data_IF_643062507516
#
_entry.id   IF_643062507516
#
_cell.length_a   1.000
_cell.length_b   1.000
_cell.length_c   1.000
_cell.angle_alpha   90.00
_cell.angle_beta   90.00
_cell.angle_gamma   90.00
#
_symmetry.space_group_name_H-M   'P 1'
#
loop_
_entity.id
_entity.type
_entity.pdbx_description
1 polymer ?
#
# COMPACT_ATOMS: atom_id res chain seq x y z
N UNK A 1 0.49 -22.61 22.34
CA UNK A 1 1.65 -23.23 22.35
C UNK A 1 2.50 -23.47 20.52
N UNK A 2 2.83 -22.86 20.26
CA UNK A 2 4.04 -22.57 19.07
C UNK A 2 3.40 -21.65 17.52
N UNK A 3 3.94 -20.30 17.91
CA UNK A 3 3.91 -19.63 17.01
C UNK A 3 4.84 -19.97 15.39
N UNK A 4 4.60 -21.00 14.66
CA UNK A 4 5.30 -21.07 13.38
C UNK A 4 6.10 -19.57 12.84
N UNK A 5 7.22 -19.39 12.70
CA UNK A 5 8.17 -18.47 12.26
C UNK A 5 7.81 -18.82 10.41
N UNK A 6 7.14 -17.84 9.69
CA UNK A 6 7.83 -17.56 8.44
C UNK A 6 8.77 -16.72 8.61
N UNK A 7 10.20 -17.22 8.37
CA UNK A 7 11.32 -16.61 7.90
C UNK A 7 11.81 -16.76 6.94
N UNK A 8 11.80 -15.81 5.91
CA UNK A 8 12.75 -15.32 4.88
C UNK A 8 12.04 -14.44 3.68
N UNK A 9 10.95 -14.18 3.93
CA UNK A 9 10.67 -12.99 2.91
C UNK A 9 10.74 -11.62 3.33
N UNK A 10 11.55 -10.64 2.73
CA UNK A 10 11.78 -9.55 2.61
C UNK A 10 10.09 -8.70 2.55
N UNK A 11 9.97 -8.15 3.43
CA UNK A 11 8.79 -7.38 2.71
C UNK A 11 8.54 -6.58 1.44
N UNK A 12 9.76 -6.83 0.91
CA UNK A 12 10.21 -6.37 -0.36
C UNK A 12 9.66 -7.43 -1.29
N UNK A 13 9.44 -8.62 -0.96
CA UNK A 13 10.04 -9.89 -2.06
C UNK A 13 7.70 -9.36 -2.09
N UNK A 14 7.42 -9.19 -0.46
CA UNK A 14 5.77 -9.52 -0.33
C UNK A 14 5.12 -8.14 -1.19
N UNK A 15 5.67 -7.08 -0.94
CA UNK A 15 5.16 -6.34 -2.09
C UNK A 15 5.47 -6.32 -3.65
N UNK A 16 6.52 -6.36 -3.60
CA UNK A 16 7.30 -7.32 -4.85
C UNK A 16 5.83 -7.91 -5.71
N UNK A 17 5.92 -9.10 -5.03
CA UNK A 17 5.21 -10.90 -5.20
C UNK A 17 3.57 -10.08 -5.01
N UNK A 18 2.70 -9.63 -4.52
CA UNK A 18 1.46 -8.92 -4.23
C UNK A 18 1.43 -7.89 -5.08
N UNK A 19 2.23 -6.67 -5.70
CA UNK A 19 1.65 -5.99 -6.54
C UNK A 19 1.79 -6.81 -8.07
N UNK A 20 2.91 -8.16 -8.06
CA UNK A 20 3.34 -9.09 -9.48
C UNK A 20 1.88 -9.99 -9.57
N UNK A 21 1.42 -10.67 -7.89
CA UNK A 21 0.62 -11.54 -8.03
C UNK A 21 -0.84 -10.94 -8.54
N UNK A 22 -1.18 -9.98 -7.39
CA UNK A 22 -2.36 -9.32 -8.04
C UNK A 22 -2.63 -9.05 -9.47
N UNK A 23 -1.82 -8.49 -10.01
CA UNK A 23 -1.76 -7.91 -11.18
C UNK A 23 -1.66 -8.84 -12.27
N UNK A 24 -0.93 -10.28 -12.25
CA UNK A 24 -1.36 -11.21 -13.05
C UNK A 24 -2.08 -12.34 -12.69
N UNK A 25 -2.95 -12.26 -11.53
CA UNK A 25 -4.17 -12.80 -11.54
C UNK A 25 -5.57 -12.49 -12.34
N UNK A 26 -5.40 -11.10 -12.52
CA UNK A 26 -6.41 -10.63 -12.87
C UNK A 26 -6.25 -10.83 -14.52
N UNK A 27 -5.35 -10.91 -15.57
CA UNK A 27 -4.92 -11.72 -16.53
C UNK A 27 -4.38 -12.96 -16.40
N UNK A 28 -5.69 -13.99 -16.86
CA UNK A 28 -5.12 -15.32 -17.13
C UNK A 28 -4.51 -15.15 -18.67
N UNK A 29 -3.00 -15.35 -18.34
CA UNK A 29 -2.53 -15.95 -19.57
C UNK A 29 -0.87 -15.72 -19.34
N UNK A 30 -0.14 -16.96 -18.97
CA UNK A 30 1.70 -17.20 -18.72
C UNK A 30 1.89 -17.02 -20.42
N UNK A 31 2.54 -15.43 -19.52
CA UNK A 31 3.40 -14.64 -21.13
C UNK A 31 4.63 -13.86 -20.13
N UNK A 32 5.66 -13.96 -20.00
CA UNK A 32 6.94 -13.33 -19.24
C UNK A 32 6.52 -12.05 -18.78
N UNK A 33 6.76 -12.09 -17.86
CA UNK A 33 6.50 -10.41 -16.87
C UNK A 33 6.90 -9.27 -17.44
N UNK A 34 5.59 -8.68 -18.22
CA UNK A 34 5.66 -7.59 -18.59
C UNK A 34 5.48 -6.66 -17.32
N UNK A 35 6.48 -5.66 -17.47
CA UNK A 35 6.18 -4.36 -16.58
C UNK A 35 5.15 -4.27 -16.36
N UNK A 36 4.40 -3.89 -15.43
CA UNK A 36 2.99 -3.38 -15.06
C UNK A 36 2.36 -2.50 -15.71
N UNK A 37 1.22 -2.13 -16.60
CA UNK A 37 1.23 -0.71 -17.43
C UNK A 37 0.24 -0.47 -16.68
N UNK A 38 0.93 1.10 -16.40
CA UNK A 38 0.55 2.40 -15.65
C UNK A 38 -0.74 2.70 -16.09
N UNK A 39 -1.65 2.58 -17.06
CA UNK A 39 -3.22 2.48 -17.67
C UNK A 39 -4.02 1.79 -16.78
N UNK A 40 -3.60 0.36 -16.92
CA UNK A 40 -4.16 -0.51 -16.23
C UNK A 40 -4.09 -0.51 -14.25
N UNK A 41 -3.08 0.11 -14.33
CA UNK A 41 -3.05 0.44 -12.84
C UNK A 41 -3.93 1.47 -12.30
N UNK A 42 -3.84 2.80 -13.41
CA UNK A 42 -4.86 3.88 -13.10
C UNK A 42 -6.46 3.16 -12.66
N UNK A 43 -6.82 2.27 -14.32
CA UNK A 43 -7.92 1.96 -14.17
C UNK A 43 -8.28 0.98 -12.73
N UNK A 44 -7.82 0.52 -12.07
CA UNK A 44 -8.22 -0.30 -10.88
C UNK A 44 -7.94 0.06 -9.82
N UNK A 45 -7.36 1.21 -9.87
CA UNK A 45 -7.40 1.96 -8.09
C UNK A 45 -7.76 3.23 -8.59
N UNK A 46 -7.79 4.34 -9.78
CA UNK A 46 -7.89 5.58 -9.51
C UNK A 46 -9.56 6.08 -9.40
N UNK A 47 -10.31 4.99 -9.74
CA UNK A 47 -11.84 4.65 -9.27
C UNK A 47 -12.25 3.78 -8.14
N UNK A 48 -11.32 3.54 -7.45
CA UNK A 48 -11.56 2.64 -6.90
C UNK A 48 -11.12 2.71 -5.49
N UNK A 49 -11.06 3.62 -4.21
CA UNK A 49 -10.75 4.03 -3.23
C UNK A 49 -10.64 2.01 -2.81
N UNK A 50 -11.25 1.32 -2.77
CA UNK A 50 -11.79 0.28 -2.13
C UNK A 50 -10.58 -1.04 -2.38
N UNK A 51 -10.12 -1.16 -3.55
CA UNK A 51 -8.87 -1.37 -4.18
C UNK A 51 -7.74 -1.23 -3.74
N UNK A 52 -7.31 0.12 -3.22
CA UNK A 52 -6.35 0.89 -2.75
C UNK A 52 -6.28 0.29 -1.13
N UNK A 53 -7.43 0.83 -0.33
CA UNK A 53 -8.02 -0.01 1.14
C UNK A 53 -7.53 -1.62 1.04
N UNK A 54 -8.02 -2.35 0.34
CA UNK A 54 -7.24 -3.73 0.88
C UNK A 54 -6.03 -4.11 0.70
N UNK A 55 -5.52 -3.67 -0.41
CA UNK A 55 -4.24 -3.50 -0.81
C UNK A 55 -3.22 -3.15 0.24
N UNK A 56 -3.35 -1.82 0.79
CA UNK A 56 -2.50 -1.66 2.63
C UNK A 56 -2.97 -2.82 3.38
N UNK A 57 -4.16 -3.04 3.35
CA UNK A 57 -5.21 -4.30 4.00
C UNK A 57 -3.66 -5.71 4.24
N UNK A 58 -3.86 -5.55 3.18
CA UNK A 58 -3.38 -7.39 2.76
C UNK A 58 -1.97 -7.20 2.62
N UNK A 59 -1.14 -5.83 2.68
CA UNK A 59 0.51 -5.83 3.28
C UNK A 59 0.53 -5.69 4.78
N UNK A 60 -0.38 -4.76 5.53
CA UNK A 60 -0.15 -5.25 7.18
C UNK A 60 -0.77 -6.25 7.49
N UNK A 61 -2.10 -6.46 7.26
CA UNK A 61 -2.48 -7.96 7.43
C UNK A 61 -2.63 -9.52 6.52
N UNK A 62 -1.50 -10.10 6.55
CA UNK A 62 -1.39 -11.32 4.96
C UNK A 62 -2.51 -12.36 5.53
N UNK A 63 -2.27 -12.56 6.79
CA UNK A 63 -3.37 -13.71 7.06
C UNK A 63 -4.52 -13.04 7.48
N UNK A 64 -5.26 -11.91 6.93
CA UNK A 64 -6.30 -11.43 7.36
C UNK A 64 -6.48 -10.11 8.25
N UNK A 65 -7.42 -9.36 9.05
CA UNK A 65 -7.33 -8.00 10.05
C UNK A 65 -7.66 -9.07 11.50
N UNK A 66 -6.49 -8.83 12.05
CA UNK A 66 -6.56 -9.17 13.54
C UNK A 66 -6.38 -7.94 14.45
N UNK A 67 -7.43 -7.53 15.21
CA UNK A 67 -6.92 -6.76 16.85
C UNK A 67 -6.19 -7.01 17.81
N UNK A 68 -5.11 -6.34 17.81
CA UNK A 68 -4.08 -6.24 18.68
C UNK A 68 -4.95 -6.22 19.54
N UNK A 69 -5.70 -5.65 20.20
CA UNK A 69 -6.23 -5.48 21.61
C UNK A 69 -6.86 -6.50 22.24
N UNK A 70 -7.61 -7.28 21.21
CA UNK A 70 -8.75 -8.10 21.45
C UNK A 70 -8.81 -9.46 20.71
N UNK A 71 -7.76 -9.28 19.75
CA UNK A 71 -8.15 -10.63 18.84
C UNK A 71 -8.84 -10.73 18.12
N UNK A 72 -10.16 -9.98 18.10
CA UNK A 72 -11.09 -10.04 16.81
C UNK A 72 -10.93 -9.96 15.29
N UNK A 73 -11.40 -10.75 14.80
CA UNK A 73 -11.04 -10.62 13.25
C UNK A 73 -11.79 -9.69 12.36
N UNK A 74 -13.35 -9.23 13.00
CA UNK A 74 -14.42 -8.58 12.50
C UNK A 74 -13.87 -7.01 12.50
N UNK A 75 -14.72 -6.63 11.39
CA UNK A 75 -14.21 -5.06 11.44
C UNK A 75 -14.97 -4.40 10.14
N UNK A 76 -15.05 -2.63 10.76
CA UNK A 76 -16.11 -1.66 10.38
C UNK A 76 -14.32 -0.81 9.42
N UNK A 77 -15.07 -0.66 8.37
CA UNK A 77 -14.42 0.52 7.79
C UNK A 77 -14.82 1.81 7.67
N UNK A 78 -14.32 2.71 8.77
CA UNK A 78 -14.47 4.14 8.77
C UNK A 78 -14.00 4.92 7.96
N UNK A 79 -14.61 6.08 7.40
CA UNK A 79 -14.00 6.75 6.89
C UNK A 79 -13.98 8.34 7.49
N UNK A 80 -12.83 8.70 7.25
CA UNK A 80 -12.61 10.17 8.34
C UNK A 80 -12.15 11.33 7.26
N UNK A 81 -12.68 12.09 7.20
CA UNK A 81 -12.64 13.70 6.62
C UNK A 81 -12.24 14.41 7.51
N UNK A 82 -10.98 14.65 7.01
CA UNK A 82 -10.13 15.85 7.92
C UNK A 82 -10.33 17.07 6.82
N UNK A 83 -9.79 18.41 7.11
CA UNK A 83 -9.56 19.32 6.47
C UNK A 83 -8.95 19.36 5.19
N UNK A 84 -8.04 18.52 4.96
CA UNK A 84 -6.43 18.54 4.31
C UNK A 84 -6.58 16.82 3.26
N UNK A 85 -7.19 16.02 4.27
CA UNK A 85 -7.37 14.61 3.43
C UNK A 85 -8.73 13.47 4.29
N UNK A 86 -8.39 13.18 3.02
CA UNK A 86 -9.44 11.82 3.44
C UNK A 86 -8.42 11.07 4.13
N UNK A 87 -9.13 10.17 5.22
CA UNK A 87 -8.32 8.22 5.43
C UNK A 87 -9.36 7.87 6.07
N UNK A 88 -8.67 6.84 6.39
CA UNK A 88 -9.54 4.88 6.33
C UNK A 88 -8.97 4.80 7.22
N UNK A 89 -9.86 4.03 8.46
CA UNK A 89 -9.19 3.51 9.79
C UNK A 89 -10.29 2.74 9.68
N UNK A 90 -9.71 1.07 10.05
CA UNK A 90 -10.46 -0.15 10.84
C UNK A 90 -10.59 0.00 11.99
N UNK A 91 -11.93 0.05 12.28
CA UNK A 91 -12.63 -0.41 13.37
C UNK A 91 -13.11 -1.35 14.03
N UNK A 92 -12.36 -1.80 15.06
CA UNK A 92 -12.71 -3.44 15.49
C UNK A 92 -13.93 -3.16 15.81
N UNK A 93 -14.67 -4.45 15.65
CA UNK A 93 -16.23 -4.64 16.19
C UNK A 93 -16.43 -4.98 17.50
N UNK A 94 -15.59 -5.44 18.19
CA UNK A 94 -15.61 -5.96 19.74
C UNK A 94 -14.98 -5.00 20.70
N UNK A 95 -14.11 -4.50 20.33
CA UNK A 95 -13.70 -3.30 21.34
C UNK A 95 -12.90 -1.89 20.77
N UNK A 96 -13.71 -1.79 19.35
CA UNK A 96 -13.96 -0.65 19.19
C UNK A 96 -12.42 0.22 18.64
N UNK A 97 -11.41 -0.36 19.27
CA UNK A 97 -10.39 0.30 18.94
C UNK A 97 -9.61 0.20 17.22
N UNK A 98 -9.11 1.84 16.99
CA UNK A 98 -9.27 1.84 15.49
C UNK A 98 -7.88 2.01 15.09
N UNK A 99 -7.58 0.98 14.00
CA UNK A 99 -6.21 0.70 13.47
C UNK A 99 -5.97 1.38 11.81
N UNK A 100 -4.77 2.07 12.20
CA UNK A 100 -4.88 2.94 10.64
C UNK A 100 -3.81 1.83 9.57
N UNK A 101 -4.44 1.63 8.67
CA UNK A 101 -4.08 1.23 7.68
C UNK A 101 -1.86 1.35 7.33
N UNK A 102 -1.56 2.47 7.62
CA UNK A 102 -0.15 2.92 7.28
C UNK A 102 0.80 2.81 9.04
N UNK A 103 0.51 2.97 10.03
CA UNK A 103 0.33 2.66 11.06
C UNK A 103 1.34 1.34 11.21
N UNK A 104 2.39 1.39 11.59
CA UNK A 104 3.39 0.46 11.89
C UNK A 104 4.00 0.01 10.35
N UNK A 105 4.09 0.31 8.95
CA UNK A 105 4.44 -0.09 8.03
C UNK A 105 5.96 1.07 7.85
N UNK A 106 6.34 0.55 6.76
CA UNK A 106 7.32 2.44 6.24
C UNK A 106 6.67 3.77 5.83
N UNK A 107 5.50 3.55 5.26
CA UNK A 107 4.39 4.58 4.73
C UNK A 107 3.78 5.49 6.15
N UNK A 108 3.86 4.87 7.10
CA UNK A 108 3.73 5.75 8.66
C UNK A 108 3.98 6.89 8.64
N UNK A 109 2.71 7.74 9.29
CA UNK A 109 3.14 9.45 9.22
C UNK A 109 3.08 9.76 7.07
N UNK A 110 2.95 9.34 6.59
CA UNK A 110 2.58 9.64 5.34
C UNK A 110 1.39 10.30 5.21
N UNK A 111 1.38 11.66 4.79
CA UNK A 111 0.14 12.82 4.58
C UNK A 111 -0.37 12.62 3.24
N UNK A 112 0.25 11.72 2.40
CA UNK A 112 -0.63 11.55 1.01
C UNK A 112 -2.10 11.00 1.17
N UNK A 113 -2.76 10.90 0.22
CA UNK A 113 -4.01 9.94 0.13
C UNK A 113 -3.64 8.52 -0.15
N UNK A 114 -4.37 7.54 0.00
CA UNK A 114 -4.09 6.60 -0.53
C UNK A 114 -3.61 5.75 -1.56
N UNK A 115 -4.49 6.57 -2.67
CA UNK A 115 -4.21 6.71 -4.47
C UNK A 115 -2.81 7.27 -4.75
N UNK A 116 -2.62 8.44 -4.35
CA UNK A 116 -1.38 9.11 -4.77
C UNK A 116 -0.05 7.82 -4.29
N UNK A 117 -0.25 8.15 -2.65
CA UNK A 117 0.79 6.77 -2.47
C UNK A 117 0.91 5.66 -3.07
N UNK A 118 -0.20 4.87 -3.24
CA UNK A 118 0.02 3.36 -4.14
C UNK A 118 1.20 4.29 -5.13
N UNK A 119 0.43 5.10 -5.68
CA UNK A 119 0.90 5.47 -7.44
C UNK A 119 2.74 5.83 -7.00
N UNK A 120 2.68 6.82 -6.25
CA UNK A 120 4.10 6.49 -6.36
C UNK A 120 4.69 5.83 -5.81
N UNK A 121 4.19 4.81 -5.37
CA UNK A 121 5.19 3.06 -5.04
C UNK A 121 5.19 2.33 -6.19
N UNK A 122 4.25 1.92 -6.61
CA UNK A 122 4.04 1.96 -8.08
C UNK A 122 4.88 2.26 -9.10
N UNK A 123 5.17 3.38 -9.40
CA UNK A 123 5.83 4.48 -10.58
C UNK A 123 7.10 3.81 -10.41
N UNK A 124 7.94 3.78 -8.80
CA UNK A 124 9.43 3.64 -8.36
C UNK A 124 9.56 2.23 -8.58
N UNK A 125 8.84 1.22 -8.30
CA UNK A 125 8.84 0.23 -8.50
C UNK A 125 8.80 -0.17 -10.11
N UNK A 126 8.69 0.43 -10.77
CA UNK A 126 8.46 -0.09 -12.44
C UNK A 126 9.43 0.61 -13.07
N UNK A 127 10.08 1.50 -12.85
CA UNK A 127 11.70 2.25 -13.23
C UNK A 127 12.39 1.58 -12.61
N UNK A 128 13.36 1.20 -14.01
CA UNK A 128 14.99 0.63 -13.60
C UNK A 128 15.63 1.15 -13.02
N UNK A 129 16.05 2.60 -12.83
CA UNK A 129 16.83 3.81 -12.43
C UNK A 129 16.05 3.88 -11.00
N UNK A 130 15.01 3.54 -10.36
CA UNK A 130 13.47 4.68 -9.94
C UNK A 130 13.27 5.94 -10.28
N UNK A 131 12.43 6.40 -9.54
CA UNK A 131 11.88 8.10 -10.33
C UNK A 131 12.45 8.69 -9.22
N UNK A 132 12.81 10.09 -9.62
CA UNK A 132 13.52 10.94 -8.85
C UNK A 132 12.31 11.99 -8.35
N UNK A 133 12.61 12.82 -7.22
CA UNK A 133 11.72 13.04 -6.64
C UNK A 133 11.12 14.49 -7.07
N UNK A 134 11.54 15.03 -7.89
CA UNK A 134 11.13 16.12 -9.21
C UNK A 134 10.53 15.49 -10.10
N UNK A 135 10.12 14.26 -10.37
CA UNK A 135 9.35 14.00 -11.46
C UNK A 135 8.02 13.43 -10.13
N UNK A 136 7.73 13.02 -9.46
CA UNK A 136 6.85 12.24 -8.26
C UNK A 136 6.25 13.53 -7.82
N UNK A 137 6.82 14.84 -7.77
CA UNK A 137 6.15 15.63 -7.23
C UNK A 137 5.42 16.18 -8.48
N UNK A 138 5.90 16.18 -9.83
CA UNK A 138 5.10 16.60 -10.59
C UNK A 138 3.82 15.90 -11.31
N UNK A 139 4.21 14.57 -10.97
CA UNK A 139 3.39 13.74 -11.40
C UNK A 139 2.40 13.16 -10.18
N UNK A 140 2.74 13.34 -9.22
CA UNK A 140 1.50 13.52 -7.69
C UNK A 140 0.41 14.75 -7.63
N UNK A 141 1.00 15.06 -7.94
CA UNK A 141 0.69 17.01 -7.60
C UNK A 141 1.02 16.92 -6.65
N UNK A 142 2.32 16.71 -5.47
CA UNK A 142 2.59 17.64 -3.86
C UNK A 142 4.19 17.94 -4.11
N UNK A 143 4.39 18.70 -3.14
CA UNK A 143 5.33 19.76 -2.70
C UNK A 143 6.54 18.83 -2.61
N UNK A 144 7.54 19.47 -2.95
CA UNK A 144 9.10 18.26 -3.29
C UNK A 144 9.74 17.76 -1.71
N UNK A 145 8.81 18.46 -0.52
CA UNK A 145 9.17 17.35 0.46
C UNK A 145 8.35 16.39 1.02
N UNK A 146 7.76 16.15 0.49
CA UNK A 146 6.37 15.24 0.48
C UNK A 146 7.04 14.07 -0.68
N UNK A 147 7.30 14.42 -1.94
CA UNK A 147 8.13 13.75 -2.82
C UNK A 147 9.47 13.10 -3.06
N UNK A 148 10.19 13.94 -1.68
CA UNK A 148 11.61 13.70 -1.14
C UNK A 148 11.55 12.41 0.15
N UNK A 149 10.29 12.22 0.62
CA UNK A 149 9.78 11.77 1.97
C UNK A 149 9.35 10.36 1.13
N UNK A 150 8.44 10.51 0.07
CA UNK A 150 8.18 9.09 -0.06
C UNK A 150 9.63 8.38 -0.87
N UNK A 151 9.90 8.87 -1.79
CA UNK A 151 11.14 8.33 -2.67
C UNK A 151 12.06 8.01 -1.63
N UNK A 152 12.42 8.12 -0.32
CA UNK A 152 13.40 7.53 0.51
C UNK A 152 12.63 6.29 1.18
N UNK A 153 11.55 6.31 0.97
CA UNK A 153 10.40 5.14 1.55
C UNK A 153 10.75 4.29 0.99
N UNK A 154 10.29 4.81 -0.37
CA UNK A 154 10.83 3.61 -1.50
C UNK A 154 11.94 2.75 -1.58
N UNK A 155 13.26 4.19 -1.52
CA UNK A 155 14.38 3.21 -1.76
C UNK A 155 15.08 2.66 -0.63
N UNK A 156 14.17 2.75 0.75
CA UNK A 156 13.76 1.61 2.09
C UNK A 156 13.81 -0.06 1.43
N UNK A 157 12.69 0.41 0.84
CA UNK A 157 12.14 -1.09 0.10
C UNK A 157 13.01 -1.62 -0.54
N UNK A 158 14.20 -0.72 -1.50
CA UNK A 158 14.58 -1.33 -2.48
C UNK A 158 16.18 -1.89 -1.76
N UNK A 159 16.82 -1.67 -0.78
CA UNK A 159 17.30 -2.22 0.11
C UNK A 159 17.26 -2.98 1.02
#
# INVERSE_FOLDING_TARGET
MKLNRMHGFSIRSIIRLEIRWRYNHMSNKVLKPKKASLYQFTQNYSNNIGNCIEFFKSMKWPGGFSCDRCGCHKYYLVKRVGKTKTSYVLECSSCHKQHSLLSGTIFQSCKLDLYKLLLGVFLFLNENKGISAINLCSILDVNHKTALLLENKCRILCH
#
